data_IF_693737336322
#
_entry.id   IF_693737336322
#
_cell.length_a   1.000
_cell.length_b   1.000
_cell.length_c   1.000
_cell.angle_alpha   90.00
_cell.angle_beta   90.00
_cell.angle_gamma   90.00
#
_symmetry.space_group_name_H-M   'P 1'
#
loop_
_entity.id
_entity.type
_entity.pdbx_description
1 polymer ?
#
# COMPACT_ATOMS: atom_id res chain seq x y z
N UNK A 1 -1.65 61.12 12.18
CA UNK A 1 -2.35 60.11 11.53
C UNK A 1 -0.43 58.91 12.14
N UNK A 2 -1.35 58.17 13.37
CA UNK A 2 -0.50 57.73 14.32
C UNK A 2 -0.20 55.77 13.91
N UNK A 3 0.52 55.38 12.95
CA UNK A 3 0.52 53.77 12.97
C UNK A 3 0.85 53.05 13.41
N UNK A 4 -0.10 52.17 14.15
CA UNK A 4 0.09 51.71 15.13
C UNK A 4 0.65 50.38 14.35
N UNK A 5 1.55 49.64 14.89
CA UNK A 5 2.08 48.06 14.22
C UNK A 5 0.72 47.18 14.59
N UNK A 6 0.58 46.29 13.22
CA UNK A 6 -0.55 44.99 13.62
C UNK A 6 0.52 44.18 14.37
N UNK A 7 0.41 44.10 15.33
CA UNK A 7 0.85 42.87 16.55
C UNK A 7 0.25 41.41 16.31
N UNK A 8 0.93 40.99 14.95
CA UNK A 8 0.12 39.14 14.61
C UNK A 8 1.46 38.54 15.27
N UNK A 9 1.05 38.35 16.52
CA UNK A 9 1.62 37.23 17.37
C UNK A 9 1.61 36.04 16.76
N UNK A 10 2.87 35.08 16.09
CA UNK A 10 2.19 33.98 15.69
C UNK A 10 2.07 32.87 17.19
N UNK A 11 0.60 32.28 17.38
CA UNK A 11 0.38 31.11 18.19
C UNK A 11 1.03 30.33 19.02
N UNK A 12 2.05 30.58 19.86
CA UNK A 12 3.14 29.75 20.27
C UNK A 12 2.39 29.14 21.60
N UNK A 13 2.53 27.20 21.90
CA UNK A 13 2.29 26.71 22.68
C UNK A 13 2.69 27.08 24.18
N UNK A 14 2.52 26.72 24.98
CA UNK A 14 2.70 26.41 26.56
C UNK A 14 4.41 26.92 26.97
N UNK A 15 4.96 26.08 25.78
CA UNK A 15 6.60 26.08 25.92
C UNK A 15 7.44 27.15 25.13
N UNK A 16 6.48 28.17 24.16
CA UNK A 16 6.95 28.89 23.59
C UNK A 16 7.20 28.37 22.10
N UNK A 17 6.57 27.35 21.60
CA UNK A 17 7.19 26.74 20.32
C UNK A 17 6.01 27.31 19.84
N UNK A 18 6.56 28.10 17.99
CA UNK A 18 5.67 28.18 17.70
C UNK A 18 4.50 27.19 16.85
N UNK A 19 3.30 26.79 17.26
CA UNK A 19 2.40 25.95 16.75
C UNK A 19 2.56 25.42 15.49
N UNK A 20 3.00 26.47 14.43
CA UNK A 20 2.69 25.96 13.17
C UNK A 20 4.26 24.94 13.09
N UNK A 21 5.45 25.12 13.50
CA UNK A 21 6.46 24.15 13.61
C UNK A 21 6.20 22.88 14.53
N UNK A 22 5.33 22.90 15.00
CA UNK A 22 4.92 21.37 15.68
C UNK A 22 4.50 20.51 14.60
N UNK A 23 2.59 21.42 14.08
CA UNK A 23 2.25 20.74 13.14
C UNK A 23 3.11 20.26 11.89
N UNK A 24 4.45 20.85 11.63
CA UNK A 24 4.86 20.66 10.21
C UNK A 24 5.79 19.44 10.36
N UNK A 25 6.16 19.64 11.98
CA UNK A 25 6.83 17.97 12.19
C UNK A 25 6.31 16.76 12.30
N UNK A 26 5.02 16.85 13.05
CA UNK A 26 4.17 15.55 12.55
C UNK A 26 3.93 15.15 11.57
N UNK A 27 3.46 16.16 10.84
CA UNK A 27 3.34 15.60 9.32
C UNK A 27 4.42 15.30 8.72
N UNK A 28 5.61 15.97 8.98
CA UNK A 28 6.73 14.89 8.11
C UNK A 28 6.58 13.92 8.66
N UNK A 29 6.88 13.76 10.20
CA UNK A 29 6.91 12.07 10.57
C UNK A 29 5.64 11.08 10.49
N UNK A 30 4.71 11.42 10.03
CA UNK A 30 3.46 10.87 9.30
C UNK A 30 3.85 10.48 7.69
N UNK A 31 4.71 11.09 6.72
CA UNK A 31 5.01 11.02 5.70
C UNK A 31 5.73 10.20 5.51
N UNK A 32 6.94 10.08 6.41
CA UNK A 32 8.00 9.32 6.55
C UNK A 32 7.55 7.64 7.44
N UNK A 33 6.74 7.73 8.52
CA UNK A 33 5.88 6.66 8.73
C UNK A 33 5.38 5.65 7.83
N UNK A 34 4.84 6.32 6.88
CA UNK A 34 3.92 5.76 5.71
C UNK A 34 4.87 6.06 4.47
N UNK A 35 5.63 5.79 4.34
CA UNK A 35 7.10 5.77 3.04
C UNK A 35 6.69 7.22 1.63
N UNK A 36 5.63 8.12 1.99
CA UNK A 36 5.37 8.95 1.23
C UNK A 36 6.25 10.07 0.87
N UNK A 37 7.66 10.44 1.63
CA UNK A 37 8.52 10.86 1.49
C UNK A 37 9.39 10.61 0.22
N UNK A 38 9.76 9.51 0.03
CA UNK A 38 10.32 9.16 -0.85
C UNK A 38 9.53 8.58 -2.03
N UNK A 39 10.31 8.79 -3.63
CA UNK A 39 10.24 8.30 -4.71
C UNK A 39 10.72 6.79 -4.94
N UNK A 40 9.99 6.27 -5.51
CA UNK A 40 11.09 4.93 -5.66
C UNK A 40 11.47 5.20 -6.94
N UNK A 41 12.84 5.89 -7.38
CA UNK A 41 13.11 5.99 -8.67
C UNK A 41 14.06 4.47 -8.74
N UNK A 42 13.37 4.20 -9.71
CA UNK A 42 15.01 3.14 -10.65
C UNK A 42 14.29 2.07 -9.95
N UNK A 43 13.12 1.74 -9.49
CA UNK A 43 12.49 0.18 -8.75
C UNK A 43 12.51 -0.43 -9.68
N UNK A 44 12.23 -0.18 -11.40
CA UNK A 44 11.73 -0.76 -12.09
C UNK A 44 13.18 -1.72 -13.34
N UNK A 45 14.21 -1.22 -11.94
CA UNK A 45 15.59 -2.18 -12.54
C UNK A 45 16.39 -2.75 -11.62
N UNK A 46 15.11 -3.15 -10.35
CA UNK A 46 15.46 -4.53 -9.70
C UNK A 46 14.79 -5.75 -9.82
N UNK A 47 15.66 -6.61 -10.01
CA UNK A 47 15.56 -8.12 -10.56
C UNK A 47 14.12 -8.26 -10.07
N UNK A 48 13.83 -8.01 -8.56
CA UNK A 48 12.87 -8.79 -7.72
C UNK A 48 11.34 -8.03 -7.64
N UNK A 49 11.75 -6.47 -8.49
CA UNK A 49 10.63 -6.28 -9.04
C UNK A 49 9.96 -6.55 -10.76
N UNK A 50 11.03 -7.22 -11.05
CA UNK A 50 10.62 -7.79 -12.48
C UNK A 50 10.23 -9.07 -12.41
N UNK A 51 10.87 -9.77 -11.15
CA UNK A 51 10.52 -11.11 -10.76
C UNK A 51 9.10 -11.14 -10.19
N UNK A 52 8.28 -10.25 -9.68
CA UNK A 52 7.18 -10.10 -8.66
C UNK A 52 6.37 -9.72 -10.41
N UNK A 53 6.22 -8.96 -11.31
CA UNK A 53 5.63 -8.09 -12.05
C UNK A 53 5.72 -9.68 -13.13
N UNK A 54 6.79 -10.24 -13.70
CA UNK A 54 6.70 -11.14 -14.67
C UNK A 54 5.63 -12.70 -13.83
N UNK A 55 5.93 -12.34 -12.75
CA UNK A 55 5.46 -14.05 -12.03
C UNK A 55 3.41 -13.82 -12.29
N UNK A 56 3.32 -12.65 -11.82
CA UNK A 56 1.63 -12.39 -11.97
C UNK A 56 1.21 -12.51 -13.30
N UNK A 57 1.41 -12.36 -14.70
CA UNK A 57 1.11 -12.84 -15.53
C UNK A 57 0.81 -14.69 -15.43
N UNK A 58 1.58 -14.86 -14.74
CA UNK A 58 1.24 -16.79 -15.16
C UNK A 58 0.11 -17.16 -13.89
N UNK A 59 0.08 -16.11 -13.24
CA UNK A 59 -1.04 -16.32 -11.89
C UNK A 59 -2.07 -15.98 -12.67
N UNK A 60 -2.49 -15.06 -13.03
CA UNK A 60 -3.65 -14.82 -14.03
C UNK A 60 -4.20 -15.64 -15.21
N UNK A 61 -2.84 -16.00 -16.11
CA UNK A 61 -3.66 -17.30 -16.76
C UNK A 61 -4.27 -18.78 -16.12
N UNK A 62 -3.14 -18.60 -14.80
CA UNK A 62 -3.88 -19.95 -14.12
C UNK A 62 -5.12 -19.58 -13.58
N UNK A 63 -5.69 -18.75 -13.28
CA UNK A 63 -6.88 -18.20 -12.83
C UNK A 63 -7.85 -18.10 -14.02
N UNK A 64 -7.34 -17.34 -15.01
CA UNK A 64 -8.39 -17.31 -16.34
C UNK A 64 -8.78 -19.14 -16.79
N UNK A 65 -7.92 -19.89 -16.88
CA UNK A 65 -7.62 -21.25 -17.37
C UNK A 65 -8.67 -22.15 -16.28
N UNK A 66 -8.39 -21.67 -14.94
CA UNK A 66 -9.47 -22.71 -13.60
C UNK A 66 -11.13 -21.62 -13.80
N UNK A 67 -11.45 -21.13 -14.43
CA UNK A 67 -12.98 -20.38 -15.06
C UNK A 67 -13.34 -20.95 -16.24
N UNK A 68 -12.50 -21.44 -16.63
CA UNK A 68 -12.47 -22.16 -18.20
C UNK A 68 -13.05 -21.39 -19.30
N UNK A 69 -11.59 -20.38 -19.13
CA UNK A 69 -11.33 -19.18 -19.88
C UNK A 69 -12.66 -18.27 -20.46
N UNK A 70 -13.81 -18.28 -19.93
CA UNK A 70 -15.00 -17.13 -20.15
C UNK A 70 -14.89 -16.20 -20.68
N UNK A 71 -14.84 -14.92 -21.62
CA UNK A 71 -14.41 -13.90 -21.98
C UNK A 71 -15.51 -13.21 -20.40
N UNK A 72 -14.52 -12.34 -19.79
CA UNK A 72 -15.34 -11.13 -19.07
C UNK A 72 -15.95 -9.79 -20.01
N UNK A 73 -17.05 -10.02 -19.80
CA UNK A 73 -17.95 -8.96 -19.98
C UNK A 73 -18.68 -7.82 -18.98
N UNK A 74 -18.10 -5.96 -19.37
CA UNK A 74 -18.29 -5.55 -18.56
C UNK A 74 -19.39 -4.65 -18.93
N UNK A 75 -20.54 -4.16 -18.67
CA UNK A 75 -21.54 -3.11 -18.18
C UNK A 75 -20.39 -2.09 -18.03
N UNK A 76 -21.46 -0.56 -18.25
CA UNK A 76 -21.09 0.45 -18.17
C UNK A 76 -21.04 0.76 -16.37
N UNK A 77 -21.71 0.34 -16.07
CA UNK A 77 -22.04 0.53 -14.46
C UNK A 77 -20.91 -0.17 -13.74
N UNK A 78 -20.95 -1.44 -14.08
CA UNK A 78 -19.53 -2.19 -13.39
C UNK A 78 -17.94 -1.65 -13.58
N UNK A 79 -17.81 -1.04 -15.14
CA UNK A 79 -16.88 -0.13 -15.18
C UNK A 79 -16.45 1.01 -14.42
N UNK A 80 -17.47 1.39 -13.79
CA UNK A 80 -17.09 2.65 -12.60
C UNK A 80 -16.17 1.89 -11.76
N UNK A 81 -16.96 0.82 -11.48
CA UNK A 81 -16.81 -0.21 -10.23
C UNK A 81 -15.48 -0.50 -10.32
N UNK A 82 -15.09 -1.36 -11.61
CA UNK A 82 -13.98 -1.66 -12.04
C UNK A 82 -12.29 -0.96 -11.75
N UNK A 83 -12.73 0.45 -11.91
CA UNK A 83 -11.66 1.35 -11.87
C UNK A 83 -11.70 1.90 -10.52
N UNK A 84 -12.42 1.61 -9.75
CA UNK A 84 -12.40 1.94 -8.27
C UNK A 84 -11.28 0.93 -7.53
N UNK A 85 -11.95 -0.57 -8.04
CA UNK A 85 -11.17 -1.45 -7.24
C UNK A 85 -10.13 -1.83 -8.01
N UNK A 86 -9.29 -1.59 -9.03
CA UNK A 86 -8.07 -1.42 -9.63
C UNK A 86 -7.10 -0.32 -9.28
N UNK A 87 -7.99 1.27 -9.18
CA UNK A 87 -7.33 2.18 -8.88
C UNK A 87 -7.52 2.64 -7.48
N UNK A 88 -8.78 2.56 -6.74
CA UNK A 88 -9.04 3.62 -5.65
C UNK A 88 -8.73 2.81 -4.27
N UNK A 89 -9.68 1.58 -4.39
CA UNK A 89 -8.95 0.72 -2.96
C UNK A 89 -7.50 0.67 -2.34
N UNK A 90 -6.73 0.08 -4.20
CA UNK A 90 -5.20 -0.15 -3.43
C UNK A 90 -4.96 0.92 -3.16
N UNK A 91 -5.07 2.18 -3.04
CA UNK A 91 -4.41 3.67 -2.30
C UNK A 91 -5.15 3.29 -0.82
N UNK A 92 -6.35 3.13 -1.02
CA UNK A 92 -6.86 3.58 0.96
C UNK A 92 -5.83 2.26 1.43
N UNK A 93 -5.93 0.64 0.91
CA UNK A 93 -5.50 -0.32 1.47
C UNK A 93 -4.41 -0.53 1.85
N UNK A 94 -3.26 -0.42 0.93
CA UNK A 94 -2.14 -0.13 1.20
C UNK A 94 -1.47 1.47 2.33
N UNK A 95 -2.27 2.42 2.34
CA UNK A 95 -2.07 3.60 3.51
C UNK A 95 -2.38 2.89 4.63
N UNK A 96 -3.49 1.99 5.01
CA UNK A 96 -3.47 1.83 5.92
C UNK A 96 -2.78 0.63 6.46
N UNK A 97 -2.50 -0.27 5.85
CA UNK A 97 -1.76 -1.55 5.86
C UNK A 97 -0.31 -0.87 5.62
N UNK A 98 0.14 -1.09 4.42
CA UNK A 98 1.81 -0.62 4.49
C UNK A 98 2.01 0.69 5.23
N UNK A 99 0.98 1.48 4.78
CA UNK A 99 1.68 2.63 5.27
C UNK A 99 1.72 3.17 6.66
N UNK A 100 0.51 2.60 7.22
CA UNK A 100 0.17 2.78 8.76
C UNK A 100 0.74 1.70 9.93
N UNK A 101 -0.28 0.95 9.63
CA UNK A 101 -0.07 -0.92 10.44
C UNK A 101 1.59 -0.70 10.10
N UNK A 102 2.42 -1.41 8.87
CA UNK A 102 3.14 -1.85 8.72
C UNK A 102 4.42 -0.58 9.11
N UNK A 103 4.48 0.63 8.65
CA UNK A 103 5.58 1.51 9.18
C UNK A 103 5.34 1.79 10.63
N UNK A 104 4.17 1.24 11.86
CA UNK A 104 4.74 1.47 12.94
C UNK A 104 5.38 -0.09 13.89
N UNK A 105 5.14 -1.29 13.03
CA UNK A 105 6.06 -1.81 13.07
C UNK A 105 6.70 -1.79 12.84
N UNK A 106 7.48 -1.13 11.59
CA UNK A 106 9.10 -1.50 11.19
C UNK A 106 9.97 -0.25 12.30
N UNK A 107 8.78 0.43 13.36
CA UNK A 107 9.65 1.29 14.19
C UNK A 107 10.37 1.08 15.35
N UNK A 108 9.97 -0.11 15.72
CA UNK A 108 10.70 -1.56 16.76
C UNK A 108 12.13 -2.70 15.82
N UNK A 109 13.06 -2.64 16.32
CA UNK A 109 13.86 -3.09 15.89
C UNK A 109 13.77 -4.62 15.79
N UNK A 110 12.92 -5.29 16.73
CA UNK A 110 12.79 -6.47 17.03
C UNK A 110 11.64 -7.01 16.02
N UNK A 111 10.92 -5.96 15.09
CA UNK A 111 9.84 -6.23 13.93
C UNK A 111 10.47 -6.10 12.71
N UNK A 112 11.75 -5.78 12.23
CA UNK A 112 12.63 -5.81 11.42
C UNK A 112 13.61 -6.94 11.11
N UNK A 113 13.69 -7.84 12.35
CA UNK A 113 14.10 -9.29 11.84
C UNK A 113 13.21 -9.99 10.76
N UNK A 114 14.73 -10.29 10.21
CA UNK A 114 14.49 -11.41 8.93
C UNK A 114 14.00 -12.78 9.53
N UNK A 115 12.88 -13.29 9.30
CA UNK A 115 12.43 -14.67 8.78
C UNK A 115 12.33 -15.50 7.17
N UNK A 116 13.73 -15.64 6.75
CA UNK A 116 13.89 -16.15 5.27
C UNK A 116 13.72 -14.55 4.99
N UNK A 117 13.25 -14.37 3.83
CA UNK A 117 12.93 -13.13 3.00
C UNK A 117 12.18 -12.53 3.30
N UNK A 118 11.58 -12.70 4.35
CA UNK A 118 10.16 -11.41 5.08
C UNK A 118 11.15 -11.29 6.25
N UNK A 119 10.16 -9.73 6.33
CA UNK A 119 10.47 -9.37 8.07
C UNK A 119 9.10 -9.80 8.85
N UNK A 120 9.31 -9.73 10.25
CA UNK A 120 8.22 -9.85 11.09
C UNK A 120 7.12 -9.09 10.97
N UNK A 121 7.69 -8.08 10.91
CA UNK A 121 6.97 -6.65 10.37
C UNK A 121 5.82 -6.50 8.48
N UNK A 122 6.46 -7.09 7.72
CA UNK A 122 5.55 -7.80 6.77
C UNK A 122 4.78 -8.82 7.37
N UNK A 123 5.06 -10.17 7.61
CA UNK A 123 4.54 -10.98 8.06
C UNK A 123 3.24 -10.55 8.81
N UNK A 124 3.26 -9.89 9.91
CA UNK A 124 2.45 -9.51 10.63
C UNK A 124 1.00 -8.86 9.80
N UNK A 125 1.86 -7.61 9.03
CA UNK A 125 0.85 -6.86 8.65
C UNK A 125 -0.07 -7.40 7.61
N UNK A 126 0.80 -8.59 6.16
CA UNK A 126 -0.08 -8.95 5.34
C UNK A 126 -0.69 -10.17 5.91
N UNK A 127 -0.66 -10.88 7.16
CA UNK A 127 -1.46 -11.56 7.73
C UNK A 127 -2.94 -10.84 7.99
N UNK A 128 -2.41 -9.66 8.90
CA UNK A 128 -3.84 -8.92 9.19
C UNK A 128 -4.62 -8.26 7.58
N UNK A 129 -3.68 -8.04 6.86
CA UNK A 129 -4.25 -8.09 5.58
C UNK A 129 -5.21 -9.24 5.15
N UNK A 130 -4.82 -10.14 4.83
CA UNK A 130 -5.14 -11.97 4.28
C UNK A 130 -6.83 -12.10 5.16
N UNK A 131 -6.28 -11.44 6.48
CA UNK A 131 -7.42 -11.67 7.34
C UNK A 131 -8.74 -10.90 7.32
N UNK A 132 -8.82 -9.37 7.20
CA UNK A 132 -9.56 -8.57 6.45
C UNK A 132 -10.28 -9.22 5.22
N UNK A 133 -9.91 -10.09 4.44
CA UNK A 133 -10.34 -10.37 3.13
C UNK A 133 -11.15 -11.64 3.49
N UNK A 134 -11.21 -12.20 4.40
CA UNK A 134 -12.23 -13.50 4.70
C UNK A 134 -13.60 -13.57 4.63
N UNK A 135 -14.41 -12.02 4.71
CA UNK A 135 -16.08 -12.14 4.55
C UNK A 135 -16.07 -12.24 2.88
N UNK A 136 -15.01 -11.65 1.97
CA UNK A 136 -15.58 -11.70 1.00
C UNK A 136 -14.46 -13.05 -0.19
N UNK A 137 -14.36 -13.52 0.42
CA UNK A 137 -13.01 -14.64 -0.33
C UNK A 137 -13.02 -16.04 0.64
N UNK A 138 -13.02 -17.26 -0.37
CA UNK A 138 -12.60 -18.73 0.63
C UNK A 138 -11.29 -18.37 1.00
N UNK A 139 -11.67 -19.52 2.02
CA UNK A 139 -9.66 -19.48 2.18
C UNK A 139 -8.99 -19.82 1.72
N UNK A 140 -9.08 -20.31 0.57
CA UNK A 140 -8.18 -20.77 -0.44
C UNK A 140 -7.27 -19.35 -1.22
N UNK A 141 -8.33 -19.01 -1.39
CA UNK A 141 -7.88 -17.45 -1.49
C UNK A 141 -7.57 -16.45 -0.67
N UNK A 142 -8.11 -16.21 0.21
CA UNK A 142 -7.23 -15.89 1.54
C UNK A 142 -5.83 -16.38 1.35
N UNK A 143 -5.39 -17.42 1.29
CA UNK A 143 -3.71 -17.90 1.29
C UNK A 143 -2.91 -17.36 0.30
N UNK A 144 -3.80 -17.29 -1.13
CA UNK A 144 -3.28 -16.42 -2.05
C UNK A 144 -3.27 -15.05 -1.78
N UNK A 145 -3.93 -13.66 -1.78
CA UNK A 145 -3.84 -13.00 -0.77
C UNK A 145 -2.94 -12.51 0.18
N UNK A 146 -2.75 -13.32 0.81
CA UNK A 146 -1.49 -13.27 1.88
C UNK A 146 -0.17 -13.53 1.19
N UNK A 147 -0.21 -14.76 -0.01
CA UNK A 147 1.43 -14.04 -0.62
C UNK A 147 1.58 -13.12 -1.50
N UNK A 148 0.62 -12.88 -2.00
CA UNK A 148 0.54 -11.60 -2.84
C UNK A 148 0.69 -10.38 -1.71
N UNK A 149 -0.03 -10.19 -0.61
CA UNK A 149 0.62 -9.12 0.63
C UNK A 149 1.99 -9.15 0.81
N UNK A 150 2.47 -10.40 0.91
CA UNK A 150 3.83 -10.51 1.13
C UNK A 150 4.73 -9.58 0.23
N UNK A 151 4.20 -10.05 -1.23
CA UNK A 151 5.23 -9.38 -2.03
C UNK A 151 4.80 -8.33 -2.32
N UNK A 152 4.10 -7.08 -1.84
CA UNK A 152 3.75 -5.95 -1.33
C UNK A 152 4.26 -5.51 -0.20
N UNK A 153 4.48 -5.89 0.65
CA UNK A 153 5.31 -5.60 2.18
C UNK A 153 6.71 -5.77 1.44
N UNK A 154 7.38 -6.68 0.84
CA UNK A 154 8.72 -6.67 0.58
C UNK A 154 9.39 -5.28 -0.37
N UNK A 155 8.16 -5.03 -1.14
CA UNK A 155 8.54 -3.96 -2.13
C UNK A 155 8.42 -2.68 -1.60
N UNK A 156 7.67 -2.13 -0.40
CA UNK A 156 7.33 -1.52 0.46
C UNK A 156 9.01 -1.30 1.40
N UNK A 157 9.40 -2.39 2.29
CA UNK A 157 10.99 -2.35 2.66
C UNK A 157 11.90 -2.31 1.51
N UNK A 158 11.88 -2.75 0.83
CA UNK A 158 13.35 -2.38 -0.35
C UNK A 158 12.99 -0.83 -0.84
N UNK A 159 11.99 -0.90 -0.69
CA UNK A 159 12.32 1.20 -1.43
C UNK A 159 11.96 1.75 -0.67
N UNK A 160 11.68 1.65 0.47
CA UNK A 160 11.05 2.29 1.91
C UNK A 160 9.85 3.23 1.12
N UNK A 161 9.04 2.97 0.49
CA UNK A 161 8.26 4.11 -0.06
C UNK A 161 6.79 3.32 -0.70
N UNK A 162 5.84 3.34 0.17
CA UNK A 162 4.21 3.34 -0.22
C UNK A 162 3.80 3.08 -1.96
N UNK A 163 4.52 4.11 -2.67
CA UNK A 163 4.03 3.89 -4.34
C UNK A 163 4.49 2.65 -5.41
N UNK A 164 5.31 1.75 -4.70
CA UNK A 164 5.63 0.43 -5.30
C UNK A 164 4.46 -0.32 -4.87
N UNK A 165 4.17 -0.15 -3.46
CA UNK A 165 3.18 -1.46 -2.77
C UNK A 165 1.77 -1.27 -3.51
N UNK A 166 1.14 0.31 -3.73
CA UNK A 166 0.34 0.68 -4.55
C UNK A 166 -0.06 0.20 -6.19
N UNK A 167 1.29 0.52 -6.85
CA UNK A 167 1.27 -0.17 -8.19
C UNK A 167 1.35 -1.63 -8.35
N UNK A 168 1.94 -1.64 -7.71
CA UNK A 168 1.87 -3.55 -7.74
C UNK A 168 0.80 -4.06 -7.48
N UNK A 169 -0.08 -3.47 -6.41
CA UNK A 169 -1.71 -4.27 -6.09
C UNK A 169 -2.35 -3.42 -6.63
N UNK A 170 -2.47 -2.21 -7.50
CA UNK A 170 -3.76 -1.89 -8.47
C UNK A 170 -3.15 -3.20 -10.05
N UNK A 171 -1.54 -2.99 -10.01
CA UNK A 171 -1.47 -4.59 -11.54
C UNK A 171 -2.13 -5.43 -10.88
N UNK A 172 -1.71 -6.14 -9.52
CA UNK A 172 -2.37 -7.31 -9.25
C UNK A 172 -4.18 -7.45 -9.27
N UNK A 173 -4.79 -6.76 -8.81
CA UNK A 173 -6.23 -6.32 -9.25
C UNK A 173 -6.31 -6.34 -10.04
N UNK A 174 -6.13 -5.32 -11.46
CA UNK A 174 -6.26 -5.37 -12.58
C UNK A 174 -6.52 -6.78 -12.93
N UNK A 175 -4.95 -7.60 -13.32
CA UNK A 175 -5.77 -8.83 -14.08
C UNK A 175 -6.51 -9.57 -13.36
N UNK A 176 -6.39 -9.59 -12.14
CA UNK A 176 -7.65 -10.48 -11.34
C UNK A 176 -9.09 -9.87 -11.69
N UNK A 177 -9.70 -8.61 -12.05
CA UNK A 177 -10.68 -8.30 -12.31
C UNK A 177 -11.21 -9.21 -13.61
N UNK A 178 -10.13 -8.54 -14.56
CA UNK A 178 -10.13 -8.60 -16.05
C UNK A 178 -10.05 -10.27 -16.20
N UNK A 179 -9.87 -11.41 -15.33
CA UNK A 179 -9.34 -12.59 -15.54
C UNK A 179 -10.64 -13.78 -15.23
N UNK A 180 -10.99 -12.77 -14.11
CA UNK A 180 -12.09 -13.53 -13.19
C UNK A 180 -13.57 -12.98 -12.87
N UNK A 181 -13.41 -11.88 -13.41
CA UNK A 181 -15.09 -10.69 -13.00
C UNK A 181 -14.94 -10.23 -11.51
N UNK A 182 -16.04 -9.47 -11.41
CA UNK A 182 -16.12 -8.96 -9.87
C UNK A 182 -16.71 -9.76 -9.14
#
# INVERSE_FOLDING_TARGET
MTNKPLDTAIPVDRWGVPEQSLRSAAGRDLLRLCGLDRWPARIWREPWFAAITLATPVFWAWVWWWDSGSPVVWSREEGLLLLSLILWQPVIEEFGFRGFLQGILLEKASYRILIGPVTIANGLTSLAFSVAHLPTHSFLWVVGIFLVSLSLGYARERSGSLYPAIGLHAYFNAGYYLTAGL
#
